data_IF_577836571094
#
_entry.id   IF_577836571094
#
_cell.length_a   1.000
_cell.length_b   1.000
_cell.length_c   1.000
_cell.angle_alpha   90.00
_cell.angle_beta   90.00
_cell.angle_gamma   90.00
#
_symmetry.space_group_name_H-M   'P 1'
#
loop_
_entity.id
_entity.type
_entity.pdbx_description
1 polymer ?
#
# COMPACT_ATOMS: atom_id res chain seq x y z
N UNK A 1 11.23 39.54 16.04
CA UNK A 1 12.78 38.99 15.15
C UNK A 1 12.56 37.62 15.46
N UNK A 2 13.13 36.44 14.76
CA UNK A 2 13.09 35.60 14.25
C UNK A 2 13.13 34.51 15.69
N UNK A 3 14.60 35.16 16.69
CA UNK A 3 15.01 34.63 17.95
C UNK A 3 14.20 34.72 18.54
N UNK A 4 12.88 36.43 18.69
CA UNK A 4 11.58 36.18 19.91
C UNK A 4 10.94 35.08 19.34
N UNK A 5 10.30 35.00 18.19
CA UNK A 5 9.38 34.07 17.57
C UNK A 5 10.00 32.68 18.14
N UNK A 6 11.19 32.31 17.92
CA UNK A 6 11.57 30.96 18.77
C UNK A 6 11.57 30.95 19.97
N UNK A 7 11.85 31.81 20.91
CA UNK A 7 11.28 31.82 22.58
C UNK A 7 10.38 31.55 22.76
N UNK A 8 9.49 32.53 21.79
CA UNK A 8 8.09 32.11 22.25
C UNK A 8 7.15 30.41 21.92
N UNK A 9 7.98 29.97 20.59
CA UNK A 9 7.54 29.08 20.32
C UNK A 9 8.14 27.67 21.62
N UNK A 10 9.23 27.74 21.89
CA UNK A 10 9.93 26.85 22.83
C UNK A 10 9.10 27.01 24.54
N UNK A 11 8.60 28.13 24.56
CA UNK A 11 7.36 28.00 25.75
C UNK A 11 6.31 27.09 25.28
N UNK A 12 6.23 26.67 24.28
CA UNK A 12 4.61 26.05 23.73
C UNK A 12 3.77 26.65 23.21
N UNK A 13 3.55 28.26 23.11
CA UNK A 13 2.78 29.50 22.55
C UNK A 13 2.64 29.37 20.91
N UNK A 14 1.83 28.18 20.87
CA UNK A 14 1.93 27.95 19.25
C UNK A 14 1.18 29.10 18.54
N UNK A 15 0.27 29.62 18.88
CA UNK A 15 -0.16 30.97 17.88
C UNK A 15 0.52 32.22 18.07
N UNK A 16 0.89 32.90 19.25
CA UNK A 16 1.68 33.97 19.07
C UNK A 16 3.27 33.25 18.10
N UNK A 17 3.65 32.13 18.48
CA UNK A 17 4.76 31.72 17.22
C UNK A 17 4.64 31.96 16.32
N UNK A 18 2.89 31.71 15.21
CA UNK A 18 3.31 31.49 14.59
C UNK A 18 2.91 33.14 13.85
N UNK A 19 2.10 33.94 14.59
CA UNK A 19 1.96 35.00 14.49
C UNK A 19 3.55 35.68 14.24
N UNK A 20 4.53 35.76 14.58
CA UNK A 20 5.50 36.12 15.17
C UNK A 20 6.61 36.12 14.07
N UNK A 21 6.80 34.33 13.55
CA UNK A 21 6.95 33.87 12.36
C UNK A 21 6.46 34.00 11.45
N UNK A 22 5.23 34.83 10.94
CA UNK A 22 4.91 35.02 9.57
C UNK A 22 5.62 36.18 9.82
N UNK A 23 4.98 37.65 10.36
CA UNK A 23 5.77 38.74 10.37
C UNK A 23 7.02 38.50 10.20
N UNK A 24 7.90 37.93 10.44
CA UNK A 24 9.08 37.65 10.07
C UNK A 24 9.58 37.45 8.93
N UNK A 25 8.95 36.54 8.09
CA UNK A 25 9.00 36.58 6.92
C UNK A 25 8.23 37.27 5.86
N UNK A 26 7.22 38.21 6.59
CA UNK A 26 6.73 39.31 5.68
C UNK A 26 8.14 40.44 5.39
N UNK A 27 8.65 40.40 6.49
CA UNK A 27 9.75 41.58 6.43
C UNK A 27 10.98 41.03 5.83
N UNK A 28 11.37 40.04 5.97
CA UNK A 28 12.74 39.74 5.52
C UNK A 28 12.36 38.16 4.84
N UNK A 29 11.80 37.78 3.22
CA UNK A 29 11.47 36.72 2.91
C UNK A 29 12.66 36.11 2.01
N UNK A 30 13.89 36.57 2.12
CA UNK A 30 15.43 36.08 2.02
C UNK A 30 15.78 36.05 2.70
N UNK A 31 15.79 36.50 4.04
CA UNK A 31 16.51 36.56 5.46
C UNK A 31 17.41 35.05 5.71
N UNK A 32 18.44 35.49 6.96
CA UNK A 32 18.96 34.17 7.11
C UNK A 32 18.49 32.83 7.81
N UNK A 33 17.32 33.42 8.30
CA UNK A 33 16.52 32.61 9.04
C UNK A 33 15.30 31.91 8.72
N UNK A 34 14.71 32.49 7.05
CA UNK A 34 14.26 32.17 6.34
C UNK A 34 13.31 30.57 6.32
N UNK A 35 14.10 29.57 6.11
CA UNK A 35 14.42 28.02 6.16
C UNK A 35 14.01 28.16 7.54
N UNK A 36 14.29 28.52 8.21
CA UNK A 36 13.74 27.98 9.81
C UNK A 36 12.24 28.39 9.87
N UNK A 37 12.29 29.68 9.53
CA UNK A 37 10.71 30.21 10.51
C UNK A 37 9.59 29.22 9.19
N UNK A 38 9.87 29.06 7.97
CA UNK A 38 9.21 28.24 7.09
C UNK A 38 8.68 26.91 7.79
N UNK A 39 10.25 26.13 8.71
CA UNK A 39 10.18 24.78 9.15
C UNK A 39 9.13 24.92 10.33
N UNK A 40 9.02 25.96 10.84
CA UNK A 40 9.00 26.23 12.07
C UNK A 40 6.73 26.00 11.59
N UNK A 41 7.19 27.26 11.01
CA UNK A 41 5.73 27.34 10.24
C UNK A 41 4.55 25.96 10.00
N UNK A 42 5.25 25.07 9.35
CA UNK A 42 5.13 23.70 8.72
C UNK A 42 4.89 22.91 9.96
N UNK A 43 5.62 22.69 10.72
CA UNK A 43 5.51 22.08 12.49
C UNK A 43 4.10 22.49 13.22
N UNK A 44 3.64 23.83 13.08
CA UNK A 44 2.76 24.54 13.48
C UNK A 44 1.31 24.09 12.65
N UNK A 45 1.75 24.03 11.62
CA UNK A 45 0.61 23.91 10.71
C UNK A 45 0.19 22.55 11.31
N UNK A 46 1.07 20.94 10.89
CA UNK A 46 0.70 19.75 11.19
C UNK A 46 0.36 19.62 12.77
N UNK A 47 0.54 20.61 13.55
CA UNK A 47 0.32 20.12 14.63
C UNK A 47 -1.22 20.72 15.26
N UNK A 48 -1.61 21.80 14.52
CA UNK A 48 -2.76 22.85 14.27
C UNK A 48 -3.88 22.04 13.05
N UNK A 49 -3.29 20.99 12.28
CA UNK A 49 -4.23 19.92 11.20
C UNK A 49 -4.32 21.25 10.20
N UNK A 50 -3.99 22.25 9.92
CA UNK A 50 -3.94 23.67 8.63
C UNK A 50 -2.81 23.07 7.42
N UNK A 51 -3.68 22.04 6.59
CA UNK A 51 -2.86 21.48 5.82
C UNK A 51 -2.28 22.17 4.82
N UNK A 52 -3.30 23.73 4.45
CA UNK A 52 -2.74 24.58 3.35
C UNK A 52 -1.66 25.30 3.88
N UNK A 53 -1.39 25.55 5.34
CA UNK A 53 -0.39 26.39 5.90
C UNK A 53 1.40 25.04 6.11
N UNK A 54 0.66 24.14 5.95
CA UNK A 54 1.62 22.99 5.69
C UNK A 54 2.32 22.95 4.18
N UNK A 55 1.34 23.19 3.24
CA UNK A 55 1.90 22.59 1.92
C UNK A 55 2.33 23.56 1.48
N UNK A 56 2.04 25.32 2.20
CA UNK A 56 2.48 26.54 1.52
C UNK A 56 3.97 26.24 2.09
N UNK A 57 4.08 26.20 3.17
CA UNK A 57 5.78 26.70 4.02
C UNK A 57 6.77 25.30 3.55
N UNK A 58 6.03 23.75 3.48
CA UNK A 58 6.69 22.82 2.88
C UNK A 58 7.28 23.16 1.42
N UNK A 59 6.57 23.72 0.15
CA UNK A 59 6.64 24.05 -0.95
C UNK A 59 7.68 24.76 -0.93
N UNK A 60 7.49 26.32 0.31
CA UNK A 60 8.52 27.27 0.37
C UNK A 60 10.07 26.28 0.22
N UNK A 61 10.06 25.69 1.56
CA UNK A 61 11.43 24.89 1.74
C UNK A 61 11.80 24.33 0.63
N UNK A 62 10.55 23.54 -0.21
CA UNK A 62 11.59 22.88 -1.33
C UNK A 62 12.02 23.77 -2.49
N UNK A 63 11.39 24.94 -2.63
CA UNK A 63 12.38 25.55 -3.89
C UNK A 63 13.46 26.14 -3.59
N UNK A 64 14.37 25.65 -2.24
CA UNK A 64 15.77 25.72 -1.89
C UNK A 64 16.27 24.76 -2.48
N UNK A 65 17.22 24.65 -3.00
CA UNK A 65 18.35 23.39 -2.74
C UNK A 65 18.34 22.77 -1.66
N UNK A 66 18.87 21.36 -1.89
CA UNK A 66 19.09 20.88 -0.87
C UNK A 66 19.51 21.44 0.68
N UNK A 67 18.62 21.46 1.90
CA UNK A 67 18.72 22.20 3.34
C UNK A 67 18.29 21.02 4.03
N UNK A 68 18.75 21.56 5.76
CA UNK A 68 18.13 20.62 6.29
C UNK A 68 17.04 20.01 6.79
N UNK A 69 16.22 21.15 5.96
CA UNK A 69 14.71 20.88 6.15
C UNK A 69 14.12 20.38 5.05
N UNK A 70 14.77 19.99 3.67
CA UNK A 70 14.64 19.24 2.70
C UNK A 70 13.23 17.74 2.58
N UNK A 71 14.33 17.22 3.59
CA UNK A 71 13.57 15.53 3.68
C UNK A 71 12.45 15.72 4.43
N UNK A 72 11.86 15.71 5.04
CA UNK A 72 11.29 16.74 6.32
C UNK A 72 9.82 16.75 5.94
N UNK A 73 10.10 18.10 4.93
CA UNK A 73 9.54 19.25 4.38
C UNK A 73 8.75 17.81 2.61
N UNK A 74 9.57 17.03 2.35
CA UNK A 74 8.83 16.09 1.40
C UNK A 74 8.24 15.27 1.63
N UNK A 75 8.59 14.31 3.43
CA UNK A 75 7.57 14.15 3.68
C UNK A 75 5.87 14.79 4.59
N UNK A 76 6.31 16.06 4.66
CA UNK A 76 4.73 16.32 5.14
C UNK A 76 4.37 16.75 3.99
N UNK A 77 4.98 17.16 2.86
CA UNK A 77 3.74 17.47 1.95
C UNK A 77 3.74 16.53 0.99
N UNK A 78 4.43 15.72 0.91
CA UNK A 78 3.79 13.99 -0.02
C UNK A 78 2.68 14.00 0.74
N UNK A 79 2.44 13.48 2.26
CA UNK A 79 1.71 13.08 3.00
C UNK A 79 0.48 13.60 3.10
N UNK A 80 0.27 15.34 3.32
CA UNK A 80 -0.98 15.97 2.39
C UNK A 80 -1.62 15.60 0.89
N UNK A 81 -0.76 15.67 0.24
CA UNK A 81 -1.08 15.66 -0.82
C UNK A 81 -1.66 14.11 -1.61
N UNK A 82 -1.04 13.02 -0.67
CA UNK A 82 -1.80 11.40 -0.42
C UNK A 82 -3.13 11.54 0.12
N UNK A 83 -3.01 12.05 0.96
CA UNK A 83 -4.40 12.22 1.94
C UNK A 83 -5.63 13.18 1.30
N UNK A 84 -4.88 14.21 0.12
CA UNK A 84 -5.84 14.67 -0.78
C UNK A 84 -6.12 14.27 -1.91
N UNK A 85 -5.67 12.49 -2.33
CA UNK A 85 -5.61 11.61 -3.54
C UNK A 85 -4.76 12.25 -5.14
N UNK A 86 -4.23 13.29 -4.51
CA UNK A 86 -3.01 14.06 -5.55
C UNK A 86 -1.99 13.28 -5.38
N UNK A 87 -1.94 11.67 -5.98
CA UNK A 87 -1.49 11.00 -6.30
C UNK A 87 0.14 11.18 -6.86
N UNK A 88 -0.23 11.78 -8.38
CA UNK A 88 0.49 11.86 -9.01
C UNK A 88 1.61 12.93 -8.75
N UNK A 89 1.46 13.91 -7.84
CA UNK A 89 2.15 15.08 -7.18
C UNK A 89 2.34 14.28 -5.80
N UNK A 90 2.09 13.85 -4.56
CA UNK A 90 2.40 13.10 -3.95
C UNK A 90 3.91 11.75 -4.04
N UNK A 91 3.04 11.15 -5.64
CA UNK A 91 4.40 10.15 -5.93
C UNK A 91 6.26 11.00 -6.46
N UNK A 92 5.62 12.53 -6.85
CA UNK A 92 6.99 13.35 -7.25
C UNK A 92 8.07 13.35 -6.05
N UNK A 93 7.12 13.72 -4.67
CA UNK A 93 7.38 14.14 -3.41
C UNK A 93 8.14 12.52 -2.68
N UNK A 94 7.71 11.61 -2.98
CA UNK A 94 8.10 10.31 -2.35
C UNK A 94 9.52 9.78 -2.85
N UNK A 95 9.32 10.03 -4.90
CA UNK A 95 10.51 9.70 -5.17
C UNK A 95 11.81 10.47 -5.03
N UNK A 96 11.62 11.57 -4.96
CA UNK A 96 12.65 12.32 -4.70
C UNK A 96 13.44 12.35 -3.16
N UNK A 97 12.42 12.05 -1.64
CA UNK A 97 12.45 11.85 -0.25
C UNK A 97 13.43 10.29 -1.03
N UNK A 98 13.00 8.78 -1.55
CA UNK A 98 13.44 8.01 -2.21
C UNK A 98 15.18 7.96 -2.50
N UNK A 99 15.13 8.87 -3.20
CA UNK A 99 16.60 9.34 -4.12
C UNK A 99 17.43 10.13 -2.86
N UNK A 100 16.98 10.78 -2.36
CA UNK A 100 17.99 11.82 -1.46
C UNK A 100 18.41 11.33 -0.18
N UNK A 101 17.25 10.38 0.75
CA UNK A 101 17.34 10.52 2.12
C UNK A 101 18.59 9.93 2.50
N UNK A 102 18.77 10.34 3.71
CA UNK A 102 20.36 10.38 4.40
C UNK A 102 20.65 8.91 5.22
N UNK A 103 19.30 8.36 5.56
CA UNK A 103 19.13 7.36 6.45
C UNK A 103 18.26 6.24 5.88
N UNK A 104 18.73 4.94 5.93
CA UNK A 104 18.00 3.41 5.82
C UNK A 104 15.97 3.86 6.32
N UNK A 105 15.56 4.41 7.10
CA UNK A 105 14.10 4.18 7.60
C UNK A 105 13.42 5.37 6.88
N UNK A 106 13.72 6.48 6.64
CA UNK A 106 13.71 7.65 5.32
C UNK A 106 13.36 7.63 4.36
N UNK A 107 14.42 6.47 3.71
CA UNK A 107 14.52 6.07 2.28
C UNK A 107 13.39 5.16 2.32
N UNK A 108 12.94 4.02 3.62
CA UNK A 108 11.76 3.23 3.38
C UNK A 108 10.39 4.04 3.17
N UNK A 109 10.77 4.82 4.12
CA UNK A 109 9.49 5.71 3.92
C UNK A 109 9.16 6.76 2.99
N UNK A 110 10.10 6.90 1.97
CA UNK A 110 9.73 7.58 0.65
C UNK A 110 9.40 6.17 -0.69
N UNK A 111 10.04 5.32 -0.38
CA UNK A 111 9.81 4.08 -0.95
C UNK A 111 8.06 2.92 -0.62
N UNK A 112 7.90 3.42 0.38
CA UNK A 112 6.41 3.07 0.77
C UNK A 112 5.74 4.02 0.30
N UNK A 113 5.77 5.68 0.30
CA UNK A 113 5.12 6.37 -0.36
C UNK A 113 5.02 6.20 -1.56
N UNK A 114 6.19 6.11 -2.64
CA UNK A 114 6.06 4.92 -4.31
C UNK A 114 5.36 3.92 -4.41
N UNK A 115 5.34 2.99 -3.59
CA UNK A 115 4.73 1.97 -3.52
C UNK A 115 3.00 2.25 -3.32
N UNK A 116 2.71 3.29 -2.12
CA UNK A 116 1.19 3.08 -2.67
C UNK A 116 0.70 4.11 -3.49
N UNK A 117 1.41 5.20 -3.35
CA UNK A 117 0.85 5.92 -4.84
C UNK A 117 0.67 4.77 -6.30
N UNK A 118 2.08 4.15 -6.68
CA UNK A 118 2.02 3.46 -7.53
C UNK A 118 0.77 2.54 -7.45
N UNK A 119 0.47 2.08 -6.61
CA UNK A 119 -0.79 1.00 -6.77
C UNK A 119 -2.12 1.51 -6.66
N UNK A 120 -2.28 3.05 -6.27
CA UNK A 120 -3.12 3.73 -6.72
C UNK A 120 -3.77 4.52 -7.54
N UNK A 121 -2.82 4.59 -8.17
CA UNK A 121 -2.36 5.02 -9.93
C UNK A 121 -2.52 3.87 -11.01
N UNK A 122 -2.28 2.77 -10.19
CA UNK A 122 -2.21 2.07 -11.31
C UNK A 122 -0.76 1.51 -12.29
N UNK A 123 -0.07 2.08 -11.73
CA UNK A 123 1.13 2.03 -12.21
C UNK A 123 2.29 0.94 -11.66
N UNK A 124 2.54 0.11 -12.42
CA UNK A 124 2.70 -1.16 -12.19
C UNK A 124 4.80 -1.46 -12.00
N UNK A 125 5.30 -0.34 -13.14
CA UNK A 125 6.55 -0.20 -13.05
C UNK A 125 6.79 0.89 -11.39
N UNK A 126 6.32 1.96 -11.08
CA UNK A 126 6.52 2.00 -10.21
C UNK A 126 6.01 1.43 -9.07
N UNK A 127 5.30 0.75 -8.72
CA UNK A 127 5.38 -0.36 -7.89
C UNK A 127 5.88 -1.39 -7.50
N UNK A 128 6.70 -2.42 -8.76
CA UNK A 128 7.41 -3.13 -8.96
C UNK A 128 9.05 -2.56 -8.21
N UNK A 129 9.11 -1.32 -8.95
CA UNK A 129 10.61 -0.96 -8.58
C UNK A 129 10.79 -0.45 -7.08
N UNK A 130 9.67 0.19 -6.57
CA UNK A 130 9.65 0.71 -5.14
C UNK A 130 9.76 -0.67 -3.83
N UNK A 131 8.42 -1.55 -4.26
CA UNK A 131 8.32 -3.20 -3.90
C UNK A 131 9.81 -3.78 -3.79
N UNK A 132 10.38 -3.84 -4.72
CA UNK A 132 11.81 -4.34 -4.81
C UNK A 132 12.75 -3.90 -3.96
N UNK A 133 12.82 -2.66 -4.27
CA UNK A 133 13.97 -1.44 -3.26
C UNK A 133 13.46 -1.97 -1.70
N UNK A 134 12.33 -2.21 -1.29
CA UNK A 134 11.63 -2.27 -0.41
C UNK A 134 12.22 -3.69 0.80
N UNK A 135 11.99 -4.53 -0.41
CA UNK A 135 12.62 -6.23 0.18
C UNK A 135 14.04 -6.49 0.18
N UNK A 136 14.86 -5.71 -0.40
CA UNK A 136 15.98 -5.62 -0.27
C UNK A 136 16.43 -4.71 1.28
N UNK A 137 16.08 -4.19 1.96
CA UNK A 137 16.26 -3.77 3.03
C UNK A 137 16.38 -4.77 3.82
N UNK A 138 17.69 -4.50 4.55
CA UNK A 138 18.04 -5.46 6.13
C UNK A 138 16.88 -5.37 6.77
N UNK A 139 16.20 -4.63 7.48
CA UNK A 139 15.43 -4.44 8.78
C UNK A 139 13.85 -4.05 8.05
N UNK A 140 13.51 -5.01 7.30
CA UNK A 140 11.66 -4.43 7.25
C UNK A 140 11.06 -5.15 7.71
N UNK A 141 9.92 -4.09 8.30
CA UNK A 141 8.76 -4.90 9.17
C UNK A 141 8.37 -5.91 8.34
N UNK A 142 7.52 -7.60 8.96
CA UNK A 142 6.60 -8.52 7.99
C UNK A 142 5.35 -7.91 7.43
N UNK A 143 5.04 -6.57 8.41
CA UNK A 143 3.88 -6.11 7.78
C UNK A 143 4.11 -5.64 6.58
N UNK A 144 4.90 -4.58 6.13
CA UNK A 144 5.78 -4.30 5.27
C UNK A 144 6.53 -4.96 3.86
N UNK A 145 7.00 -5.69 4.37
CA UNK A 145 7.06 -7.31 4.01
C UNK A 145 6.19 -7.93 2.70
N UNK A 146 4.86 -8.10 3.81
CA UNK A 146 3.68 -8.68 3.28
C UNK A 146 3.25 -7.46 2.38
N UNK A 147 3.11 -6.33 2.66
CA UNK A 147 2.63 -5.32 1.67
C UNK A 147 3.25 -5.01 -0.06
N UNK A 148 4.58 -5.08 0.50
CA UNK A 148 5.44 -4.89 -0.86
C UNK A 148 5.24 -6.32 -1.70
N UNK A 149 5.16 -7.29 -0.99
CA UNK A 149 5.61 -8.45 -2.11
C UNK A 149 3.97 -8.17 -2.84
N UNK A 150 2.62 -8.69 -1.69
CA UNK A 150 1.45 -8.33 -2.45
C UNK A 150 1.57 -7.78 -4.01
N UNK A 151 1.56 -6.04 -3.64
CA UNK A 151 1.67 -5.50 -4.43
C UNK A 151 2.44 -5.67 -5.74
N UNK A 152 3.70 -6.23 -5.38
CA UNK A 152 4.22 -6.23 -6.79
C UNK A 152 4.23 -7.76 -7.37
N UNK A 153 3.36 -8.56 -6.43
CA UNK A 153 2.71 -9.96 -7.13
C UNK A 153 1.85 -9.33 -8.47
N UNK A 154 0.67 -8.42 -7.77
CA UNK A 154 -0.02 -7.89 -8.35
C UNK A 154 0.17 -7.70 -9.75
N UNK A 155 1.32 -6.38 -9.42
CA UNK A 155 1.65 -5.70 -10.27
C UNK A 155 2.40 -6.38 -11.55
N UNK A 156 2.89 -8.27 -11.28
CA UNK A 156 3.38 -8.26 -12.10
C UNK A 156 2.32 -9.09 -12.88
N UNK A 157 1.30 -9.79 -12.33
CA UNK A 157 -0.18 -10.07 -13.14
C UNK A 157 -0.48 -9.72 -13.87
N UNK A 158 -0.60 -8.61 -13.61
CA UNK A 158 -0.79 -7.41 -14.45
C UNK A 158 -0.22 -7.17 -16.18
N UNK A 159 0.99 -7.62 -15.41
CA UNK A 159 2.07 -7.41 -16.69
C UNK A 159 2.32 -8.67 -17.68
N UNK A 160 1.68 -9.78 -17.12
CA UNK A 160 2.01 -11.40 -17.50
C UNK A 160 3.01 -11.65 -17.21
N UNK A 161 3.87 -11.52 -16.24
CA UNK A 161 4.80 -11.85 -15.43
C UNK A 161 4.17 -13.40 -14.72
N UNK A 162 3.40 -14.16 -15.07
CA UNK A 162 2.93 -14.67 -13.87
C UNK A 162 4.04 -15.67 -12.95
N UNK A 163 5.19 -16.36 -13.65
CA UNK A 163 6.25 -16.80 -13.03
C UNK A 163 7.17 -16.15 -11.81
N UNK A 164 7.09 -14.57 -11.67
CA UNK A 164 7.65 -13.98 -11.12
C UNK A 164 6.30 -13.51 -10.19
N UNK A 165 5.29 -13.07 -10.52
CA UNK A 165 4.36 -13.55 -9.45
C UNK A 165 3.91 -14.08 -8.70
N UNK A 166 4.13 -15.56 -9.19
CA UNK A 166 4.07 -16.85 -8.62
C UNK A 166 5.07 -16.82 -7.35
N UNK A 167 6.08 -16.69 -7.63
CA UNK A 167 7.18 -16.57 -6.34
C UNK A 167 6.75 -16.01 -5.23
N UNK A 168 6.31 -14.28 -5.36
CA UNK A 168 5.67 -13.38 -4.13
C UNK A 168 4.75 -14.30 -3.99
N UNK A 169 3.76 -14.52 -4.28
CA UNK A 169 2.11 -15.02 -3.94
C UNK A 169 2.39 -16.06 -3.01
N UNK A 170 3.80 -17.56 -3.97
CA UNK A 170 3.90 -18.55 -2.67
C UNK A 170 4.71 -18.13 -1.44
N UNK A 171 5.20 -16.75 -1.34
CA UNK A 171 5.65 -16.33 -0.04
C UNK A 171 4.53 -15.99 0.81
N UNK A 172 3.55 -15.18 0.24
CA UNK A 172 2.88 -14.69 0.95
C UNK A 172 1.77 -16.28 1.32
N UNK A 173 1.10 -16.85 0.90
CA UNK A 173 0.58 -17.90 1.15
C UNK A 173 0.80 -18.82 2.24
N UNK A 174 2.27 -18.67 2.41
CA UNK A 174 2.75 -19.35 3.53
C UNK A 174 1.98 -19.45 4.87
N UNK A 175 1.34 -18.04 4.75
CA UNK A 175 0.43 -17.41 6.18
C UNK A 175 -0.77 -17.05 6.29
N UNK A 176 -1.69 -17.87 5.96
CA UNK A 176 -2.79 -17.63 5.38
C UNK A 176 -4.03 -17.24 6.30
N UNK A 177 -3.33 -16.83 7.80
CA UNK A 177 -4.01 -15.92 8.69
C UNK A 177 -3.89 -14.38 8.51
N UNK A 178 -3.24 -14.15 7.48
CA UNK A 178 -3.23 -12.36 7.69
C UNK A 178 -3.97 -12.12 5.99
N UNK A 179 -4.32 -11.52 5.91
CA UNK A 179 -5.57 -11.10 4.41
C UNK A 179 -4.86 -11.38 2.94
N UNK A 180 -3.22 -10.75 2.96
CA UNK A 180 -2.46 -11.08 2.04
C UNK A 180 -2.43 -12.46 1.85
N UNK A 181 -1.82 -13.29 2.72
CA UNK A 181 -1.64 -14.40 2.88
C UNK A 181 -2.93 -15.45 2.48
N UNK A 182 -4.34 -15.11 2.86
CA UNK A 182 -5.57 -15.62 2.70
C UNK A 182 -5.81 -15.67 0.93
N UNK A 183 -5.42 -14.37 0.43
CA UNK A 183 -5.47 -14.28 -1.04
C UNK A 183 -5.08 -14.57 -2.05
N UNK A 184 -3.52 -14.42 -1.31
CA UNK A 184 -2.83 -15.20 -2.30
C UNK A 184 -2.73 -16.82 -2.58
N UNK A 185 -2.94 -17.39 -1.41
CA UNK A 185 -3.12 -18.74 -1.27
C UNK A 185 -4.30 -19.30 -2.45
N UNK A 186 -5.17 -18.37 -2.53
CA UNK A 186 -6.01 -18.08 -3.71
C UNK A 186 -5.70 -17.90 -5.09
N UNK A 187 -5.08 -17.23 -5.04
CA UNK A 187 -4.16 -16.43 -6.47
C UNK A 187 -3.20 -17.58 -6.83
N UNK A 188 -2.20 -18.31 -5.89
CA UNK A 188 -1.88 -19.37 -6.20
C UNK A 188 -2.41 -20.67 -6.89
N UNK A 189 -3.38 -20.96 -6.80
CA UNK A 189 -4.53 -22.04 -6.81
C UNK A 189 -4.72 -21.57 -8.23
N UNK A 190 -5.63 -20.21 -8.31
CA UNK A 190 -5.60 -19.70 -9.61
C UNK A 190 -4.82 -19.49 -10.78
N UNK A 191 -3.65 -19.56 -10.19
CA UNK A 191 -2.35 -19.45 -11.77
C UNK A 191 -2.19 -21.00 -11.81
N UNK A 192 -2.02 -22.25 -10.84
CA UNK A 192 -2.59 -23.66 -11.32
C UNK A 192 -3.32 -23.93 -12.71
N UNK A 193 -4.99 -23.48 -11.97
CA UNK A 193 -6.09 -23.59 -12.95
C UNK A 193 -5.34 -22.91 -14.15
N UNK A 194 -5.18 -21.75 -14.28
CA UNK A 194 -5.26 -21.03 -15.82
C UNK A 194 -3.89 -22.00 -16.17
N UNK A 195 -3.17 -22.21 -15.76
CA UNK A 195 -2.01 -23.06 -16.54
C UNK A 195 -2.28 -24.87 -16.93
N UNK A 196 -3.47 -24.88 -16.61
CA UNK A 196 -3.88 -26.30 -17.33
C UNK A 196 -3.78 -27.55 -15.53
N UNK A 197 -2.67 -26.85 -14.48
CA UNK A 197 -2.47 -27.32 -13.88
C UNK A 197 -3.29 -28.03 -12.91
N UNK A 198 -4.61 -28.91 -12.86
CA UNK A 198 -5.70 -29.18 -11.80
C UNK A 198 -5.05 -29.60 -10.81
N UNK A 199 -4.11 -30.81 -10.80
CA UNK A 199 -3.52 -31.43 -9.71
C UNK A 199 -3.24 -30.60 -8.97
N UNK A 200 -2.19 -29.59 -9.12
CA UNK A 200 -1.32 -28.58 -8.42
C UNK A 200 -2.81 -28.09 -7.63
N UNK A 201 -3.46 -27.29 -8.44
CA UNK A 201 -4.67 -26.38 -8.19
C UNK A 201 -5.39 -27.45 -6.50
N UNK A 202 -5.81 -28.22 -6.88
CA UNK A 202 -6.23 -29.05 -6.22
C UNK A 202 -5.52 -29.14 -4.90
N UNK A 203 -4.53 -29.44 -5.10
CA UNK A 203 -4.00 -29.81 -3.74
C UNK A 203 -3.78 -28.71 -2.71
N UNK A 204 -3.65 -27.43 -3.37
CA UNK A 204 -3.33 -25.36 -3.08
C UNK A 204 -4.78 -25.70 -2.39
N UNK A 205 -5.89 -25.95 -2.90
CA UNK A 205 -7.36 -25.49 -2.19
C UNK A 205 -7.64 -26.28 -1.24
N UNK A 206 -7.17 -27.69 -1.31
CA UNK A 206 -7.30 -28.53 -0.06
C UNK A 206 -6.61 -28.42 1.09
N UNK A 207 -5.44 -27.94 1.14
CA UNK A 207 -4.64 -27.76 1.94
C UNK A 207 -4.96 -26.19 2.56
N UNK A 208 -5.26 -25.00 1.61
CA UNK A 208 -5.94 -24.11 2.60
C UNK A 208 -6.86 -24.12 2.46
N UNK A 209 -8.25 -25.21 2.66
CA UNK A 209 -9.24 -26.15 3.37
C UNK A 209 -8.74 -26.42 4.94
N UNK A 210 -7.59 -27.04 5.13
CA UNK A 210 -7.36 -27.39 5.85
C UNK A 210 -6.18 -26.72 6.90
N UNK A 211 -6.46 -25.61 6.25
CA UNK A 211 -5.87 -24.39 7.40
C UNK A 211 -7.26 -23.67 8.00
N UNK A 212 -6.89 -22.81 9.26
CA UNK A 212 -7.89 -22.47 9.90
C UNK A 212 -7.67 -20.92 9.68
N UNK A 213 -8.23 -20.00 8.73
CA UNK A 213 -8.07 -18.84 7.92
C UNK A 213 -9.60 -18.43 8.49
N UNK A 214 -9.09 -17.14 9.12
CA UNK A 214 -10.00 -16.18 9.18
C UNK A 214 -10.57 -15.41 8.08
N UNK A 215 -9.93 -15.69 7.37
CA UNK A 215 -10.54 -14.96 5.80
C UNK A 215 -11.62 -15.51 4.94
N UNK A 216 -13.17 -15.80 5.67
CA UNK A 216 -13.85 -16.79 4.72
C UNK A 216 -13.93 -16.30 3.63
N UNK A 217 -14.11 -15.06 2.65
CA UNK A 217 -13.90 -14.58 1.45
C UNK A 217 -13.41 -15.27 0.41
N UNK A 218 -12.12 -15.60 0.75
CA UNK A 218 -11.25 -16.24 -0.12
C UNK A 218 -11.19 -17.41 -0.05
N UNK A 219 -11.58 -18.19 1.41
CA UNK A 219 -12.11 -19.37 1.46
C UNK A 219 -12.76 -19.67 0.58
N UNK A 220 -14.07 -19.24 0.50
CA UNK A 220 -15.08 -19.08 -0.08
C UNK A 220 -14.78 -19.23 -1.54
N UNK A 221 -13.94 -18.23 -2.55
CA UNK A 221 -13.54 -18.36 -3.56
C UNK A 221 -12.66 -19.01 -3.89
N UNK A 222 -12.14 -19.75 -2.82
CA UNK A 222 -11.69 -21.12 -2.90
C UNK A 222 -12.06 -22.09 -3.30
N UNK A 223 -13.20 -22.57 -3.21
CA UNK A 223 -14.54 -23.45 -2.67
C UNK A 223 -15.01 -23.52 -4.43
N UNK A 224 -15.10 -21.98 -4.66
CA UNK A 224 -15.76 -22.11 -6.19
C UNK A 224 -14.92 -22.56 -7.22
N UNK A 225 -13.47 -21.65 -6.74
CA UNK A 225 -11.85 -22.28 -8.22
C UNK A 225 -12.31 -23.70 -7.96
N UNK A 226 -12.34 -24.75 -6.81
CA UNK A 226 -12.54 -26.22 -6.83
C UNK A 226 -13.22 -26.98 -7.67
N UNK A 227 -14.51 -26.52 -7.60
CA UNK A 227 -15.66 -26.30 -8.84
C UNK A 227 -15.09 -26.37 -9.61
N UNK A 228 -14.92 -25.72 -10.44
CA UNK A 228 -14.33 -25.23 -11.65
C UNK A 228 -13.04 -26.56 -11.90
N UNK A 229 -12.07 -26.38 -11.10
CA UNK A 229 -10.97 -27.48 -11.05
C UNK A 229 -11.71 -28.93 -11.06
N UNK A 230 -12.31 -29.34 -10.27
CA UNK A 230 -13.24 -30.37 -10.72
C UNK A 230 -14.45 -30.97 -12.30
N UNK A 231 -14.50 -29.41 -12.85
CA UNK A 231 -15.31 -29.55 -13.76
C UNK A 231 -14.23 -30.16 -14.89
N UNK A 232 -13.02 -29.22 -14.76
CA UNK A 232 -11.99 -29.19 -15.84
C UNK A 232 -11.68 -30.71 -15.66
N UNK A 233 -11.97 -31.38 -14.52
CA UNK A 233 -11.40 -32.93 -14.63
C UNK A 233 -12.32 -33.91 -14.36
N UNK A 234 -13.00 -33.14 -15.15
CA UNK A 234 -14.66 -34.06 -15.39
C UNK A 234 -15.13 -34.66 -14.59
N UNK A 235 -15.40 -33.60 -12.75
CA UNK A 235 -15.85 -34.65 -11.56
C UNK A 235 -16.73 -33.36 -11.41
N UNK A 236 -18.16 -33.40 -12.34
CA UNK A 236 -19.24 -32.58 -12.09
C UNK A 236 -19.74 -32.89 -11.06
N UNK A 237 -20.20 -34.17 -10.14
CA UNK A 237 -20.80 -34.35 -9.24
C UNK A 237 -20.21 -33.73 -7.97
N UNK A 238 -18.57 -33.79 -7.98
CA UNK A 238 -17.93 -33.49 -6.77
C UNK A 238 -17.88 -31.88 -6.83
N UNK A 239 -17.58 -31.28 -8.09
CA UNK A 239 -18.07 -29.67 -8.47
C UNK A 239 -19.11 -29.59 -7.39
N UNK A 240 -20.68 -30.12 -8.09
CA UNK A 240 -21.64 -29.62 -7.34
C UNK A 240 -21.62 -29.81 -6.27
N UNK A 241 -21.67 -30.95 -5.03
CA UNK A 241 -21.60 -30.73 -3.95
C UNK A 241 -20.97 -29.44 -3.14
N UNK A 242 -19.80 -29.63 -3.51
CA UNK A 242 -18.28 -28.27 -2.96
C UNK A 242 -19.58 -26.63 -3.10
N UNK A 243 -20.07 -26.57 -4.46
CA UNK A 243 -20.70 -25.40 -4.49
C UNK A 243 -22.06 -25.28 -3.60
N UNK A 244 -22.94 -26.57 -3.56
CA UNK A 244 -23.72 -26.75 -2.29
C UNK A 244 -23.34 -26.61 -1.12
N UNK A 245 -22.77 -27.38 -0.74
CA UNK A 245 -22.02 -27.11 0.99
C UNK A 245 -21.49 -25.40 1.12
N UNK A 246 -21.40 -25.02 0.05
CA UNK A 246 -20.82 -23.33 0.27
C UNK A 246 -21.79 -22.92 0.38
N UNK A 247 -22.79 -23.09 -0.69
CA UNK A 247 -24.00 -22.15 -0.46
C UNK A 247 -24.82 -22.37 0.99
N UNK A 248 -24.68 -23.18 1.55
CA UNK A 248 -25.62 -23.39 2.89
C UNK A 248 -24.41 -23.14 3.70
N UNK A 249 -23.15 -22.79 3.68
CA UNK A 249 -22.59 -22.84 5.22
C UNK A 249 -22.00 -21.11 4.55
N UNK A 250 -22.43 -20.46 3.76
CA UNK A 250 -21.73 -19.30 3.71
C UNK A 250 -22.61 -18.43 3.35
N UNK A 251 -22.86 -17.03 4.14
CA UNK A 251 -23.95 -16.29 4.26
C UNK A 251 -23.25 -14.68 4.17
N UNK A 252 -23.54 -13.42 2.93
CA UNK A 252 -22.92 -12.89 3.24
C UNK A 252 -22.85 -12.07 1.85
N UNK A 253 -23.17 -10.46 2.15
CA UNK A 253 -23.49 -9.31 1.07
C UNK A 253 -22.37 -9.58 0.48
N UNK A 254 -22.29 -10.09 -0.57
CA UNK A 254 -20.99 -10.26 -1.53
C UNK A 254 -21.36 -10.81 -3.37
N UNK A 255 -20.11 -11.18 -4.13
CA UNK A 255 -20.57 -11.61 -4.97
C UNK A 255 -20.60 -13.16 -5.20
N UNK A 256 -20.35 -13.81 -3.66
CA UNK A 256 -20.15 -15.35 -3.54
C UNK A 256 -21.49 -15.90 -4.21
N UNK A 257 -22.69 -15.49 -3.69
CA UNK A 257 -24.06 -16.33 -3.73
C UNK A 257 -24.14 -16.31 -5.58
N UNK A 258 -24.03 -15.34 -6.51
CA UNK A 258 -23.82 -15.36 -7.33
C UNK A 258 -23.33 -15.57 -8.68
N UNK A 259 -21.77 -16.27 -7.95
CA UNK A 259 -21.12 -16.92 -8.83
C UNK A 259 -21.25 -18.74 -8.26
N UNK A 260 -21.95 -18.78 -7.24
CA UNK A 260 -22.43 -20.32 -7.58
C UNK A 260 -23.88 -20.68 -8.13
N UNK A 261 -24.38 -19.23 -8.00
CA UNK A 261 -25.83 -19.70 -8.55
C UNK A 261 -25.31 -20.04 -9.94
N UNK A 262 -24.32 -18.75 -10.60
CA UNK A 262 -24.14 -19.13 -12.01
C UNK A 262 -23.11 -20.50 -12.59
N UNK A 263 -22.44 -20.91 -11.38
CA UNK A 263 -21.88 -22.37 -11.90
C UNK A 263 -22.95 -23.73 -11.73
N UNK A 264 -23.94 -23.63 -10.53
CA UNK A 264 -25.08 -24.39 -10.56
C UNK A 264 -25.65 -24.28 -11.96
N UNK A 265 -26.38 -23.28 -12.88
CA UNK A 265 -27.01 -23.44 -13.25
C UNK A 265 -26.39 -24.19 -14.95
N UNK A 266 -24.70 -23.95 -14.81
CA UNK A 266 -24.48 -24.84 -16.22
C UNK A 266 -24.04 -26.09 -15.74
N UNK A 267 -24.25 -26.38 -14.39
CA UNK A 267 -23.91 -28.21 -13.91
C UNK A 267 -25.72 -28.69 -14.10
N UNK A 268 -26.42 -28.28 -14.33
CA UNK A 268 -27.75 -28.83 -14.79
C UNK A 268 -27.78 -29.66 -15.87
#
# INVERSE_FOLDING_TARGET
>A
TYIAAEKVYMKGEAAPAKESFTRYLQSYPGGAFSLNAHYYLCVIGKEQKDEEAVLEHAGKLLEYPDNPYSEEALLMHGEILFNRQQYDLALADYKKLQAKATTAERRQLGAIGVLRCGALMHDDAEVINAATALLAEAKLSPELRNEALYYRAKAYLNQKADKKAMDDLQLLAKDTRTLYGAEAKYLVALQWYNAGNYASAEKEILNFIDQSTPHAYWLARSFILLSDVYVAMDKKLDARQYLLSLQQNYQADDDIASMINERLEKLK
#
